data_IF_199707855650
#
_entry.id   IF_199707855650
#
_cell.length_a   1.000
_cell.length_b   1.000
_cell.length_c   1.000
_cell.angle_alpha   90.00
_cell.angle_beta   90.00
_cell.angle_gamma   90.00
#
_symmetry.space_group_name_H-M   'P 1'
#
loop_
_entity.id
_entity.type
_entity.pdbx_description
1 polymer ?
#
# COMPACT_ATOMS: atom_id res chain seq x y z
N UNK A 1 20.58 7.15 -10.78
CA UNK A 1 20.56 7.03 -9.55
C UNK A 1 19.80 7.94 -8.88
N UNK A 2 19.40 8.88 -9.07
CA UNK A 2 18.66 9.93 -7.95
C UNK A 2 17.38 9.56 -7.53
N UNK A 3 16.77 8.50 -7.67
CA UNK A 3 15.36 8.13 -7.92
C UNK A 3 14.76 7.57 -6.27
N UNK A 4 15.99 6.71 -6.10
CA UNK A 4 16.04 5.86 -4.59
C UNK A 4 16.09 6.99 -3.55
N UNK A 5 16.50 8.13 -3.88
CA UNK A 5 16.65 8.96 -2.17
C UNK A 5 15.38 9.60 -1.99
N UNK A 6 15.30 10.15 -3.48
CA UNK A 6 13.52 11.03 -3.54
C UNK A 6 12.09 10.56 -3.00
N UNK A 7 12.27 9.53 -3.24
CA UNK A 7 10.79 8.77 -2.36
C UNK A 7 10.95 8.79 -1.09
N UNK A 8 12.08 8.06 -0.61
CA UNK A 8 12.31 7.84 0.74
C UNK A 8 12.49 9.15 1.82
N UNK A 9 12.91 9.91 1.37
CA UNK A 9 12.75 11.55 1.77
C UNK A 9 11.53 12.10 1.62
N UNK A 10 10.86 11.59 0.40
CA UNK A 10 9.54 12.73 0.70
C UNK A 10 8.05 11.22 1.47
N UNK A 11 8.94 10.17 1.82
CA UNK A 11 8.28 9.56 2.52
C UNK A 11 8.27 10.12 4.53
N UNK A 12 9.73 10.28 4.68
CA UNK A 12 9.83 10.87 5.97
C UNK A 12 8.46 12.17 6.44
N UNK A 13 7.83 12.32 5.35
CA UNK A 13 6.84 13.38 5.51
C UNK A 13 5.25 12.63 6.08
N UNK A 14 4.08 13.47 6.52
CA UNK A 14 3.45 12.56 7.27
C UNK A 14 2.40 11.88 6.26
N UNK A 15 2.62 10.47 6.48
CA UNK A 15 1.65 10.27 5.22
C UNK A 15 0.06 10.47 5.91
N UNK A 16 -1.19 10.22 5.21
CA UNK A 16 -2.36 10.09 5.56
C UNK A 16 -3.15 9.20 4.95
N UNK A 17 -4.25 8.36 5.96
CA UNK A 17 -5.32 7.97 4.84
C UNK A 17 -6.68 8.01 5.79
N UNK A 18 -7.68 7.73 5.22
CA UNK A 18 -8.73 7.86 6.18
C UNK A 18 -9.25 6.20 6.84
N UNK A 19 -9.25 6.82 7.84
CA UNK A 19 -9.80 5.71 8.74
C UNK A 19 -10.78 4.58 8.61
N UNK A 20 -11.50 5.09 7.74
CA UNK A 20 -12.91 3.99 7.27
C UNK A 20 -11.75 2.80 6.36
N UNK A 21 -10.33 3.24 5.60
CA UNK A 21 -9.51 2.95 5.05
C UNK A 21 -9.28 1.23 5.49
N UNK A 22 -9.14 1.16 6.57
CA UNK A 22 -8.84 -0.18 6.99
C UNK A 22 -10.46 -0.91 7.52
N UNK A 23 -11.31 -0.71 6.91
CA UNK A 23 -12.31 -1.25 7.32
C UNK A 23 -12.30 -3.10 6.56
N UNK A 24 -12.65 -4.25 7.24
CA UNK A 24 -12.51 -5.22 6.60
C UNK A 24 -13.39 -5.83 5.58
N UNK A 25 -14.30 -4.77 4.84
CA UNK A 25 -15.06 -4.77 4.01
C UNK A 25 -14.47 -4.66 2.67
N UNK A 26 -14.24 -5.57 2.13
CA UNK A 26 -13.53 -5.42 0.28
C UNK A 26 -12.49 -4.28 -0.02
N UNK A 27 -11.60 -4.99 0.75
CA UNK A 27 -9.85 -4.30 0.78
C UNK A 27 -8.87 -5.30 0.64
N UNK A 28 -9.46 -6.69 1.40
CA UNK A 28 -8.53 -7.56 1.66
C UNK A 28 -7.79 -8.13 0.48
N UNK A 29 -6.87 -8.42 0.13
CA UNK A 29 -6.13 -9.20 -0.72
C UNK A 29 -5.91 -9.92 -0.02
N UNK A 30 -6.23 -11.66 -0.67
CA UNK A 30 -5.48 -12.70 -0.24
C UNK A 30 -4.30 -13.25 -1.21
N UNK A 31 -3.02 -13.05 -0.44
CA UNK A 31 -1.45 -13.50 -1.62
C UNK A 31 -1.42 -14.63 -0.96
N UNK A 32 -0.80 -15.26 -2.17
CA UNK A 32 -0.94 -16.78 -2.07
C UNK A 32 0.84 -16.70 -2.62
N UNK A 33 1.85 -17.25 -2.07
CA UNK A 33 3.43 -17.42 -2.67
C UNK A 33 3.70 -18.85 -2.07
N UNK A 34 4.85 -19.52 -2.30
CA UNK A 34 5.90 -20.78 -1.83
C UNK A 34 7.17 -20.28 -1.18
N UNK A 35 7.35 -20.62 -0.36
CA UNK A 35 8.62 -20.37 0.21
C UNK A 35 8.88 -21.58 1.31
N UNK A 36 10.30 -21.84 0.88
CA UNK A 36 10.80 -23.44 1.40
C UNK A 36 9.98 -24.35 1.24
N UNK A 37 9.61 -24.32 -0.01
CA UNK A 37 8.73 -25.67 -0.59
C UNK A 37 7.27 -26.01 0.13
N UNK A 38 7.15 -24.65 0.58
CA UNK A 38 5.82 -25.07 1.63
C UNK A 38 4.82 -23.76 1.14
N UNK A 39 3.55 -24.01 0.90
CA UNK A 39 2.27 -23.27 0.00
C UNK A 39 2.25 -22.08 1.46
N UNK A 40 2.21 -20.80 1.11
CA UNK A 40 1.88 -19.93 1.93
C UNK A 40 0.68 -18.99 1.68
N UNK A 41 0.30 -18.60 2.73
CA UNK A 41 -0.97 -17.53 2.15
C UNK A 41 -1.54 -16.08 3.42
N UNK A 42 -1.68 -15.19 3.14
CA UNK A 42 -1.79 -14.59 4.39
C UNK A 42 -2.79 -13.47 3.31
N UNK A 43 -3.77 -12.63 4.27
CA UNK A 43 -4.43 -11.83 3.99
C UNK A 43 -3.79 -9.80 3.84
N UNK A 44 -3.96 -9.31 3.42
CA UNK A 44 -3.50 -7.86 3.51
C UNK A 44 -4.87 -6.45 3.20
N UNK A 45 -4.68 -5.72 4.08
CA UNK A 45 -5.35 -4.41 3.62
C UNK A 45 -5.22 -3.79 2.67
N UNK A 46 -5.51 -3.40 1.70
CA UNK A 46 -4.80 -2.36 0.85
C UNK A 46 -5.27 -1.33 1.07
N UNK A 47 -4.61 -0.05 1.67
CA UNK A 47 -4.90 1.26 1.52
C UNK A 47 -3.65 2.31 1.01
N UNK A 48 -5.05 2.74 0.27
CA UNK A 48 -4.40 4.29 -0.40
C UNK A 48 -4.45 5.28 0.60
N UNK A 49 -2.97 6.53 0.45
CA UNK A 49 -2.89 6.97 1.15
C UNK A 49 -2.26 8.33 0.64
N UNK A 50 -2.33 9.70 1.13
CA UNK A 50 -1.74 10.55 0.56
C UNK A 50 -0.29 11.12 1.14
N UNK A 51 0.16 11.47 0.30
CA UNK A 51 1.94 12.31 0.99
C UNK A 51 2.01 13.36 0.81
N UNK A 52 1.85 13.89 1.82
CA UNK A 52 2.01 15.51 2.08
C UNK A 52 3.25 16.40 2.11
N UNK A 53 4.06 16.21 1.39
CA UNK A 53 5.76 16.74 1.69
C UNK A 53 5.09 18.49 1.36
N UNK A 54 5.93 18.90 2.58
CA UNK A 54 5.56 20.94 2.51
C UNK A 54 6.03 21.15 1.65
N UNK A 55 4.54 21.87 0.59
CA UNK A 55 4.74 22.62 0.13
C UNK A 55 4.84 21.65 -2.06
N UNK A 56 4.23 20.94 -1.72
CA UNK A 56 3.99 20.19 -2.72
C UNK A 56 2.54 19.50 -3.49
N UNK A 57 1.75 19.27 -3.88
CA UNK A 57 0.81 18.82 -4.71
C UNK A 57 0.57 17.32 -3.96
N UNK A 58 -0.67 16.83 -3.36
CA UNK A 58 -0.46 15.80 -2.93
C UNK A 58 -0.07 14.79 -4.19
N UNK A 59 0.13 13.67 -3.53
CA UNK A 59 0.76 12.42 -4.30
C UNK A 59 -0.09 11.71 -4.01
N UNK A 60 -0.29 10.36 -4.47
CA UNK A 60 -1.12 9.18 -4.03
C UNK A 60 -0.22 7.69 -3.89
N UNK A 61 0.02 7.29 -2.66
CA UNK A 61 0.79 6.19 -2.63
C UNK A 61 -0.38 4.76 -1.76
N UNK A 62 0.36 3.94 -2.28
CA UNK A 62 -0.66 2.38 -1.98
C UNK A 62 0.54 1.99 -0.91
N UNK A 63 -0.20 1.30 0.32
CA UNK A 63 0.08 0.28 1.50
C UNK A 63 -0.70 -0.88 1.65
N UNK A 64 -0.33 -2.01 2.00
CA UNK A 64 -0.49 -3.52 1.66
C UNK A 64 -0.03 -3.32 3.40
N UNK A 65 -1.59 -3.79 4.52
CA UNK A 65 -1.12 -3.82 5.78
C UNK A 65 -1.32 -5.18 5.69
N UNK A 66 -0.69 -5.99 6.28
CA UNK A 66 -0.75 -7.87 6.70
C UNK A 66 -1.88 -7.56 7.80
N UNK A 67 -2.51 -8.56 7.15
CA UNK A 67 -4.10 -8.85 8.61
C UNK A 67 -3.32 -9.44 9.73
N UNK A 68 -2.38 -10.17 9.92
CA UNK A 68 -1.22 -10.15 11.49
C UNK A 68 -1.02 -9.65 12.01
N UNK A 69 -0.33 -7.86 11.39
CA UNK A 69 0.14 -7.17 11.77
C UNK A 69 -0.61 -6.00 11.67
N UNK A 70 -1.82 -6.32 11.40
CA UNK A 70 -2.59 -4.68 11.18
C UNK A 70 -2.96 -4.49 12.90
N UNK A 71 -3.21 -4.70 13.82
CA UNK A 71 -2.84 -4.57 15.23
C UNK A 71 -1.77 -3.65 15.37
N UNK A 72 -0.55 -4.44 15.09
CA UNK A 72 0.63 -3.63 15.41
C UNK A 72 0.76 -2.05 14.40
N UNK A 73 0.53 -2.29 13.45
CA UNK A 73 0.63 -1.00 12.62
C UNK A 73 -0.07 0.09 13.54
N UNK A 74 -1.77 -0.71 13.61
CA UNK A 74 -2.29 0.59 14.38
C UNK A 74 -2.12 0.89 15.76
N UNK A 75 -1.15 0.20 16.36
CA UNK A 75 -0.61 0.98 17.30
C UNK A 75 0.50 1.45 18.07
N UNK A 76 1.47 1.27 16.64
CA UNK A 76 2.74 1.59 16.56
C UNK A 76 3.16 2.76 15.59
N UNK A 77 2.44 2.76 14.60
CA UNK A 77 2.79 3.16 12.68
C UNK A 77 1.68 4.05 12.62
N UNK A 78 0.19 4.31 13.59
CA UNK A 78 -0.84 5.05 13.06
C UNK A 78 -0.88 5.98 14.26
N UNK A 79 -1.47 7.20 14.09
CA UNK A 79 -2.35 7.78 14.78
C UNK A 79 -3.70 8.55 14.02
N UNK A 80 -4.81 8.69 15.07
CA UNK A 80 -5.61 8.91 14.52
C UNK A 80 -6.31 10.31 14.95
N UNK A 81 -6.28 11.07 13.63
CA UNK A 81 -6.89 12.74 13.72
C UNK A 81 -8.23 13.15 13.17
N UNK A 82 -9.07 14.17 13.61
CA UNK A 82 -9.86 14.41 12.67
C UNK A 82 -9.50 16.10 12.12
N UNK A 83 -9.90 15.90 10.60
CA UNK A 83 -9.12 16.99 10.26
C UNK A 83 -10.62 18.36 10.42
N UNK A 84 -10.11 19.15 10.06
CA UNK A 84 -10.71 20.37 10.00
C UNK A 84 -12.29 20.34 9.24
N UNK A 85 -12.32 19.60 8.14
CA UNK A 85 -13.32 19.63 8.00
C UNK A 85 -14.61 17.97 8.23
N UNK A 86 -14.09 17.79 9.31
CA UNK A 86 -14.54 16.80 10.07
C UNK A 86 -14.53 15.41 9.76
N UNK A 87 -13.58 15.47 8.97
CA UNK A 87 -13.31 13.45 8.46
C UNK A 87 -12.10 12.90 9.55
N UNK A 88 -12.52 11.55 9.61
CA UNK A 88 -11.68 10.83 10.46
C UNK A 88 -10.47 10.77 9.47
N UNK A 89 -9.17 10.69 9.92
CA UNK A 89 -8.14 10.18 9.42
C UNK A 89 -6.91 9.91 10.07
N UNK A 90 -5.87 8.86 9.46
CA UNK A 90 -4.90 8.35 10.42
C UNK A 90 -3.80 8.79 9.80
N UNK A 91 -2.50 9.53 10.20
CA UNK A 91 -1.15 9.34 10.20
C UNK A 91 -0.62 8.51 10.39
N UNK A 92 0.74 8.04 9.70
CA UNK A 92 1.66 7.23 9.73
C UNK A 92 3.23 7.54 9.19
N UNK A 93 4.10 7.17 10.03
CA UNK A 93 5.54 7.30 9.53
C UNK A 93 6.17 5.99 9.09
N UNK A 94 6.83 6.15 7.50
CA UNK A 94 7.27 5.17 6.93
C UNK A 94 8.61 4.54 7.98
N UNK A 95 9.03 3.55 8.35
CA UNK A 95 10.00 3.31 9.35
C UNK A 95 10.63 1.94 8.36
N UNK A 96 11.75 1.85 8.88
CA UNK A 96 12.60 0.30 8.21
C UNK A 96 12.41 -1.06 8.42
N UNK A 97 10.28 -1.17 9.16
CA UNK A 97 10.24 -2.28 9.17
C UNK A 97 8.58 -2.27 8.18
N UNK A 98 8.64 -1.54 7.49
CA UNK A 98 7.84 -1.14 6.04
C UNK A 98 9.14 -1.82 4.84
N UNK A 99 8.36 -2.64 4.07
CA UNK A 99 9.34 -2.78 2.22
C UNK A 99 8.43 -2.16 1.66
N UNK A 100 9.08 -1.93 0.25
CA UNK A 100 8.63 -1.79 -1.02
C UNK A 100 8.30 -2.35 -1.85
N UNK A 101 7.35 -2.28 -3.14
CA UNK A 101 7.67 -2.89 -4.48
C UNK A 101 7.36 -1.51 -5.24
N UNK A 102 7.94 -2.36 -6.35
CA UNK A 102 6.95 -1.23 -7.67
C UNK A 102 7.01 -2.10 -8.57
N UNK A 103 6.91 -1.27 -9.65
CA UNK A 103 5.73 -1.87 -10.70
C UNK A 103 7.02 -2.28 -11.85
N UNK A 104 7.97 -1.02 -12.45
CA UNK A 104 8.94 -1.73 -13.54
C UNK A 104 9.98 -1.05 -12.78
N UNK A 105 11.19 -1.40 -13.32
CA UNK A 105 12.72 -0.80 -12.96
C UNK A 105 12.81 0.55 -12.91
N UNK A 106 11.73 1.31 -13.84
CA UNK A 106 12.07 2.93 -13.09
C UNK A 106 11.33 3.04 -12.66
N UNK A 107 11.06 2.63 -10.91
CA UNK A 107 10.55 2.52 -10.07
C UNK A 107 9.27 3.10 -9.86
N UNK A 108 8.27 3.06 -11.29
CA UNK A 108 6.85 3.85 -11.53
C UNK A 108 5.74 2.65 -10.26
N UNK A 109 4.63 3.31 -10.08
CA UNK A 109 3.64 2.66 -9.09
C UNK A 109 4.07 2.16 -7.40
N UNK A 110 5.26 2.73 -7.19
CA UNK A 110 6.06 2.21 -5.68
C UNK A 110 4.61 2.01 -5.06
N UNK A 111 4.53 0.81 -4.24
CA UNK A 111 3.71 0.49 -3.19
C UNK A 111 4.53 0.36 -1.79
N UNK A 112 4.37 0.50 -0.70
CA UNK A 112 4.70 -0.42 0.65
C UNK A 112 3.82 -1.46 0.78
N UNK A 113 4.68 -2.36 1.97
CA UNK A 113 4.01 -3.60 2.67
C UNK A 113 4.42 -3.67 3.93
N UNK A 114 3.51 -3.48 4.78
CA UNK A 114 3.73 -3.65 6.07
C UNK A 114 3.64 -5.26 6.65
N UNK A 115 4.55 -5.98 6.88
CA UNK A 115 3.68 -7.72 7.53
C UNK A 115 5.00 -8.39 8.06
N UNK A 116 4.92 -9.38 8.33
CA UNK A 116 6.21 -10.23 9.07
C UNK A 116 7.40 -10.80 7.84
N UNK A 117 8.56 -9.86 8.60
CA UNK A 117 9.74 -9.87 7.57
C UNK A 117 10.16 -11.37 7.22
N UNK A 118 9.95 -11.73 8.35
CA UNK A 118 10.34 -13.48 7.97
C UNK A 118 9.19 -14.10 6.34
N UNK A 119 8.02 -13.87 6.38
CA UNK A 119 7.47 -14.06 4.79
C UNK A 119 8.31 -13.34 3.75
N UNK A 120 8.30 -13.67 2.55
CA UNK A 120 9.24 -13.32 1.57
C UNK A 120 7.76 -13.46 0.02
N UNK A 121 7.02 -13.00 0.04
CA UNK A 121 6.33 -12.28 -0.72
C UNK A 121 6.54 -11.78 -1.90
N UNK A 122 6.73 -12.38 -3.30
CA UNK A 122 7.63 -12.03 -4.55
C UNK A 122 6.59 -10.49 -4.79
N UNK A 123 7.23 -9.10 -5.28
CA UNK A 123 6.12 -8.15 -5.28
C UNK A 123 5.60 -8.03 -6.19
N UNK A 124 5.57 -8.61 -7.60
CA UNK A 124 4.04 -9.61 -8.44
C UNK A 124 3.12 -9.71 -8.20
N UNK A 125 2.88 -10.42 -6.70
CA UNK A 125 1.85 -10.88 -5.88
C UNK A 125 0.81 -9.63 -5.41
N UNK A 126 1.09 -8.79 -5.27
CA UNK A 126 0.74 -6.92 -5.23
C UNK A 126 0.14 -6.22 -5.71
N UNK A 127 0.92 -6.61 -6.83
CA UNK A 127 0.71 -5.78 -8.27
C UNK A 127 -0.67 -6.26 -9.56
N UNK A 128 -0.46 -7.91 -9.54
CA UNK A 128 -1.52 -8.43 -9.89
C UNK A 128 -1.48 -9.79 -9.30
N UNK A 129 -2.88 -9.43 -8.24
CA UNK A 129 -3.62 -9.96 -7.24
C UNK A 129 -4.46 -11.23 -7.93
N UNK A 130 -4.60 -12.27 -7.88
CA UNK A 130 -5.24 -13.45 -8.25
C UNK A 130 -7.14 -13.10 -7.70
N UNK A 131 -8.05 -12.51 -8.19
CA UNK A 131 -9.13 -12.40 -7.46
C UNK A 131 -9.66 -10.96 -6.68
N UNK A 132 -8.59 -9.83 -6.68
CA UNK A 132 -8.77 -8.81 -6.33
C UNK A 132 -10.27 -7.67 -6.72
N UNK A 133 -11.34 -8.22 -5.88
CA UNK A 133 -12.42 -7.90 -5.83
C UNK A 133 -12.50 -6.39 -4.86
N UNK A 134 -12.32 -5.27 -5.47
CA UNK A 134 -12.75 -3.98 -4.71
C UNK A 134 -14.27 -3.70 -4.81
N UNK A 135 -14.84 -3.58 -3.95
CA UNK A 135 -16.13 -3.36 -3.84
C UNK A 135 -16.46 -2.25 -4.51
N UNK A 136 -17.45 -1.70 -5.38
CA UNK A 136 -17.52 -0.70 -5.94
C UNK A 136 -18.00 0.57 -4.69
N UNK A 137 -18.41 -0.05 -3.94
CA UNK A 137 -18.78 1.49 -2.75
C UNK A 137 -17.84 2.18 -2.26
N UNK A 138 -16.61 0.44 -2.09
CA UNK A 138 -15.50 1.08 -1.26
C UNK A 138 -14.81 2.21 -2.51
N UNK A 139 -14.34 1.55 -3.55
CA UNK A 139 -13.71 2.39 -4.49
C UNK A 139 -14.46 3.87 -4.65
N UNK A 140 -15.98 4.12 -4.69
CA UNK A 140 -16.82 5.17 -4.87
C UNK A 140 -16.31 5.98 -3.56
N UNK A 141 -16.25 5.35 -2.50
CA UNK A 141 -16.44 6.08 -1.11
C UNK A 141 -14.75 6.53 -1.01
N UNK A 142 -13.30 5.88 -1.62
CA UNK A 142 -12.42 6.26 -1.66
C UNK A 142 -12.30 7.41 -2.82
N UNK A 143 -12.51 7.44 -4.12
CA UNK A 143 -12.84 8.70 -4.67
C UNK A 143 -13.68 10.02 -3.89
N UNK A 144 -14.55 9.51 -3.54
CA UNK A 144 -15.34 10.93 -2.79
C UNK A 144 -14.29 11.61 -1.57
N UNK A 145 -13.97 10.70 -1.11
CA UNK A 145 -12.30 11.08 0.09
C UNK A 145 -11.09 11.91 -0.60
N UNK A 146 -11.32 12.17 -1.94
CA UNK A 146 -10.37 12.50 -2.76
C UNK A 146 -9.38 11.14 -2.78
N UNK A 147 -9.40 10.11 -2.92
CA UNK A 147 -8.04 8.96 -2.33
C UNK A 147 -8.55 7.84 -4.14
N UNK A 148 -7.80 7.98 -4.65
CA UNK A 148 -7.48 6.93 -6.31
C UNK A 148 -8.11 7.84 -7.50
N UNK A 149 -7.13 7.65 -8.49
CA UNK A 149 -7.71 8.13 -9.17
C UNK A 149 -7.93 6.78 -10.39
N UNK A 150 -8.80 7.37 -11.65
CA UNK A 150 -9.30 6.43 -12.44
C UNK A 150 -7.83 5.33 -12.99
N UNK A 151 -6.97 6.44 -13.44
CA UNK A 151 -5.60 5.31 -13.58
C UNK A 151 -4.66 4.56 -12.65
N UNK A 152 -5.18 4.84 -11.21
CA UNK A 152 -4.51 3.72 -10.53
C UNK A 152 -5.28 2.46 -10.15
N UNK A 153 -6.27 2.98 -10.37
CA UNK A 153 -7.60 1.50 -10.42
C UNK A 153 -7.18 0.46 -12.11
N UNK A 154 -6.80 0.87 -13.22
CA UNK A 154 -7.08 0.52 -14.46
C UNK A 154 -5.47 0.06 -14.36
N UNK A 155 -4.68 -0.06 -13.73
CA UNK A 155 -3.35 -0.42 -14.01
C UNK A 155 -3.43 -1.96 -13.40
N UNK A 156 -4.36 -2.48 -12.69
CA UNK A 156 -4.42 -4.20 -12.30
C UNK A 156 -4.95 -4.48 -13.60
N UNK A 157 -5.86 -4.24 -14.66
CA UNK A 157 -5.56 -4.63 -15.69
C UNK A 157 -4.05 -4.62 -17.11
N UNK A 158 -3.43 -3.52 -16.87
CA UNK A 158 -2.12 -3.59 -17.84
C UNK A 158 -0.83 -4.26 -17.33
N UNK A 159 -1.18 -4.76 -16.01
CA UNK A 159 0.37 -5.46 -15.50
C UNK A 159 0.36 -6.84 -16.12
N UNK A 160 1.00 -7.05 -17.65
CA UNK A 160 1.19 -8.39 -18.22
C UNK A 160 2.68 -8.02 -18.97
N UNK A 161 3.39 -8.42 -18.58
CA UNK A 161 4.41 -9.33 -19.29
C UNK A 161 5.88 -9.42 -19.02
N UNK A 162 6.35 -8.38 -18.22
CA UNK A 162 7.82 -8.38 -17.69
C UNK A 162 7.93 -8.34 -15.67
N UNK A 163 7.39 -9.27 -14.95
CA UNK A 163 7.53 -9.08 -13.87
C UNK A 163 7.95 -10.26 -13.03
N UNK A 164 8.67 -11.13 -13.74
CA UNK A 164 9.02 -12.47 -12.76
C UNK A 164 9.98 -12.45 -12.26
N UNK A 165 9.67 -12.40 -11.02
CA UNK A 165 11.04 -13.07 -9.72
C UNK A 165 11.43 -11.96 -8.67
N UNK A 166 11.02 -10.57 -8.92
CA UNK A 166 11.72 -9.92 -7.68
C UNK A 166 10.72 -9.82 -6.54
N UNK A 167 11.84 -10.08 -5.54
CA UNK A 167 11.23 -9.99 -4.19
C UNK A 167 11.15 -8.24 -3.83
N UNK A 168 10.07 -7.83 -2.51
CA UNK A 168 10.19 -6.65 -1.69
C UNK A 168 11.58 -6.42 -1.27
N UNK A 169 11.69 -5.08 -1.22
CA UNK A 169 12.86 -4.28 -1.27
C UNK A 169 13.17 -3.71 0.07
N UNK A 170 13.72 -3.76 1.03
CA UNK A 170 14.10 -2.63 2.26
C UNK A 170 14.59 -1.09 2.15
N UNK A 171 14.33 -0.85 3.07
CA UNK A 171 14.34 1.49 2.68
C UNK A 171 16.06 0.91 3.22
#
# INVERSE_FOLDING_TARGET
MADKKEFVNSLNDSCEFPTFALSPRGRNLSIKWSQNWEPRKEAYTLVVFDISPKGTPRSQGRLFISEERKAEFLQTHSEEKKTSDGRTVRSFKVTNKFVYGQANEEGKDRFLVFHNPKNEPKQLRFVTPPGAMFSAGILDSLNKAGYGSKEGFDLLQEIGSDYFGEGLKKF
#
